data_IF_907978857858
#
_entry.id   IF_907978857858
#
_cell.length_a   1.000
_cell.length_b   1.000
_cell.length_c   1.000
_cell.angle_alpha   90.00
_cell.angle_beta   90.00
_cell.angle_gamma   90.00
#
_symmetry.space_group_name_H-M   'P 1'
#
loop_
_entity.id
_entity.type
_entity.pdbx_description
1 polymer ?
#
# COMPACT_ATOMS: atom_id res chain seq x y z
N UNK A 1 9.57 14.57 -5.42
CA UNK A 1 10.63 14.41 -6.40
C UNK A 1 11.34 13.09 -6.47
N UNK A 2 11.66 12.17 -5.31
CA UNK A 2 12.37 11.16 -5.57
C UNK A 2 11.45 9.72 -5.92
N UNK A 3 9.85 9.89 -5.90
CA UNK A 3 8.58 9.01 -6.58
C UNK A 3 8.96 9.86 -8.06
N UNK A 4 8.93 10.84 -8.43
CA UNK A 4 8.72 11.41 -9.66
C UNK A 4 9.68 10.67 -11.06
N UNK A 5 11.21 10.80 -10.11
CA UNK A 5 12.46 10.24 -11.00
C UNK A 5 11.80 8.71 -10.90
N UNK A 6 11.73 8.10 -10.25
CA UNK A 6 11.55 6.60 -10.40
C UNK A 6 10.37 6.13 -11.38
N UNK A 7 9.32 7.01 -11.49
CA UNK A 7 8.39 7.28 -12.93
C UNK A 7 8.90 7.04 -13.89
N UNK A 8 9.78 8.49 -13.85
CA UNK A 8 10.81 8.60 -15.44
C UNK A 8 11.40 7.35 -15.83
N UNK A 9 12.45 6.88 -14.41
CA UNK A 9 13.21 5.60 -14.87
C UNK A 9 12.68 4.18 -15.49
N UNK A 10 11.32 4.32 -14.69
CA UNK A 10 10.22 2.95 -15.16
C UNK A 10 9.66 2.78 -16.35
N UNK A 11 9.30 4.30 -16.81
CA UNK A 11 8.66 4.70 -18.13
C UNK A 11 9.81 4.45 -19.32
N UNK A 12 11.29 5.08 -19.17
CA UNK A 12 12.57 4.51 -19.32
C UNK A 12 12.91 3.32 -20.16
N UNK A 13 12.36 2.00 -18.81
CA UNK A 13 13.50 0.80 -19.15
C UNK A 13 12.40 -0.06 -19.78
N UNK A 14 11.05 -0.15 -20.17
CA UNK A 14 10.46 -1.22 -20.96
C UNK A 14 8.55 -1.23 -20.51
N UNK A 15 8.17 -2.00 -21.41
CA UNK A 15 6.84 -2.45 -21.50
C UNK A 15 6.18 -3.15 -20.61
N UNK A 16 7.18 -3.85 -19.99
CA UNK A 16 6.76 -5.00 -18.74
C UNK A 16 5.77 -4.32 -18.02
N UNK A 17 4.62 -5.50 -18.15
CA UNK A 17 3.46 -5.24 -16.82
C UNK A 17 3.87 -4.62 -15.49
N UNK A 18 5.06 -5.18 -14.63
CA UNK A 18 5.06 -4.77 -13.19
C UNK A 18 5.60 -3.93 -12.99
N UNK A 19 6.44 -3.14 -14.84
CA UNK A 19 7.49 -2.23 -14.33
C UNK A 19 5.95 -0.81 -14.83
N UNK A 20 4.86 -1.15 -15.50
CA UNK A 20 3.81 -0.51 -15.81
C UNK A 20 3.01 0.13 -14.40
N UNK A 21 2.89 -1.46 -13.32
CA UNK A 21 2.34 -1.21 -12.05
C UNK A 21 3.18 -0.32 -10.92
N UNK A 22 4.32 -0.62 -10.82
CA UNK A 22 5.38 -0.10 -9.71
C UNK A 22 5.29 1.47 -10.90
N UNK A 23 5.47 2.11 -11.92
CA UNK A 23 5.14 3.34 -12.48
C UNK A 23 3.77 3.86 -11.70
N UNK A 24 2.79 3.13 -11.30
CA UNK A 24 1.26 3.44 -11.55
C UNK A 24 1.22 3.90 -9.56
N UNK A 25 1.91 3.02 -9.19
CA UNK A 25 2.50 3.16 -7.43
C UNK A 25 3.31 4.67 -7.17
N UNK A 26 4.12 4.69 -7.66
CA UNK A 26 4.67 5.78 -7.60
C UNK A 26 4.33 7.17 -7.71
N UNK A 27 3.37 7.11 -9.28
CA UNK A 27 2.31 8.40 -9.44
C UNK A 27 1.36 8.47 -8.53
N UNK A 28 0.90 7.23 -7.30
CA UNK A 28 -0.32 7.62 -6.68
C UNK A 28 0.31 8.21 -5.33
N UNK A 29 1.54 7.71 -5.25
CA UNK A 29 2.43 7.83 -4.02
C UNK A 29 3.02 9.43 -4.23
N UNK A 30 3.06 9.88 -5.31
CA UNK A 30 3.55 11.30 -5.64
C UNK A 30 1.91 12.26 -5.04
N UNK A 31 1.13 11.83 -5.51
CA UNK A 31 -0.21 12.21 -5.59
C UNK A 31 -0.63 12.17 -3.75
N UNK A 32 -0.20 11.44 -3.19
CA UNK A 32 -0.26 11.22 -1.75
C UNK A 32 0.65 12.41 -1.12
N UNK A 33 1.91 12.52 -1.53
CA UNK A 33 2.78 13.42 -1.17
C UNK A 33 2.28 14.54 -1.14
N UNK A 34 1.98 15.27 -2.57
CA UNK A 34 1.30 16.31 -2.72
C UNK A 34 -0.04 16.98 -2.19
N UNK A 35 -1.03 15.82 -1.79
CA UNK A 35 -1.88 16.02 -0.89
C UNK A 35 -1.87 16.69 0.44
N UNK A 36 -0.88 15.91 1.28
CA UNK A 36 -0.07 15.88 2.55
C UNK A 36 0.20 17.74 2.47
N UNK A 37 1.57 17.74 1.55
CA UNK A 37 2.04 18.82 1.52
C UNK A 37 0.97 20.22 1.28
N UNK A 38 -0.13 20.13 0.46
CA UNK A 38 -0.72 20.69 0.22
C UNK A 38 -1.70 21.24 1.68
N UNK A 39 -1.92 20.19 2.28
CA UNK A 39 -2.65 20.07 3.69
C UNK A 39 -1.99 20.83 4.70
N UNK A 40 -0.37 20.78 4.65
CA UNK A 40 0.57 21.72 5.66
C UNK A 40 0.67 23.07 5.41
N UNK A 41 0.77 23.43 3.90
CA UNK A 41 1.00 24.82 3.68
C UNK A 41 -0.34 25.46 3.39
N UNK A 42 -1.90 24.93 3.93
CA UNK A 42 -3.13 25.69 4.00
C UNK A 42 -3.27 26.03 5.66
N UNK A 43 -2.42 25.34 6.34
CA UNK A 43 -2.56 25.93 7.52
C UNK A 43 -4.06 25.29 8.18
N UNK A 44 -4.25 24.16 7.60
CA UNK A 44 -5.57 23.95 7.76
C UNK A 44 -5.77 23.39 9.21
N UNK A 45 -6.20 23.84 9.90
CA UNK A 45 -6.48 23.34 11.29
C UNK A 45 -7.47 21.90 10.98
N UNK A 46 -6.55 20.56 11.05
CA UNK A 46 -7.43 19.42 10.71
C UNK A 46 -8.35 19.21 11.89
N UNK A 47 -9.72 19.59 11.60
CA UNK A 47 -10.97 18.93 12.17
C UNK A 47 -10.99 17.34 11.68
N UNK A 48 -11.64 17.08 12.94
CA UNK A 48 -11.62 15.35 13.62
C UNK A 48 -12.04 15.00 12.14
N UNK A 49 -13.35 15.08 11.62
CA UNK A 49 -14.14 14.97 10.22
C UNK A 49 -12.90 14.75 9.20
N UNK A 50 -12.65 15.56 8.85
CA UNK A 50 -11.75 15.86 8.16
C UNK A 50 -10.08 15.04 8.34
N UNK A 51 -9.70 14.66 9.21
CA UNK A 51 -8.80 13.58 9.30
C UNK A 51 -9.17 12.34 8.96
N UNK A 52 -10.38 11.76 9.24
CA UNK A 52 -11.21 10.80 8.90
C UNK A 52 -11.38 10.69 7.35
N UNK A 53 -11.57 11.79 6.58
CA UNK A 53 -11.22 11.48 5.31
C UNK A 53 -10.41 11.42 4.68
N UNK A 54 -8.52 11.96 5.19
CA UNK A 54 -7.93 11.78 4.67
C UNK A 54 -7.43 10.57 4.65
N UNK A 55 -7.51 10.27 5.85
CA UNK A 55 -7.11 8.62 5.77
C UNK A 55 -8.16 7.63 5.56
N UNK A 56 -9.11 7.50 5.18
CA UNK A 56 -10.23 7.35 4.32
C UNK A 56 -9.57 6.78 2.93
N UNK A 57 -9.26 7.87 2.17
CA UNK A 57 -8.51 8.15 1.09
C UNK A 57 -7.18 7.43 0.26
N UNK A 58 -6.57 7.25 2.05
CA UNK A 58 -5.07 6.69 1.66
C UNK A 58 -5.38 5.15 1.67
N UNK A 59 -6.37 4.51 2.05
CA UNK A 59 -6.85 3.30 1.98
C UNK A 59 -7.01 2.67 0.70
N UNK A 60 -7.67 3.40 -0.02
CA UNK A 60 -7.89 3.40 -1.31
C UNK A 60 -6.68 2.49 -1.99
N UNK A 61 -5.40 3.19 -1.83
CA UNK A 61 -4.54 2.59 -2.47
C UNK A 61 -3.44 1.59 -1.88
N UNK A 62 -3.92 0.85 -0.78
CA UNK A 62 -3.62 -0.22 -0.01
C UNK A 62 -3.88 -1.76 -1.43
N UNK A 63 -4.69 -1.61 -2.13
CA UNK A 63 -5.00 -2.41 -3.07
C UNK A 63 -3.83 -2.74 -4.52
N UNK A 64 -3.33 -1.16 -4.78
CA UNK A 64 -2.20 -0.95 -5.45
C UNK A 64 -1.01 -1.77 -5.10
N UNK A 65 -0.33 -1.87 -3.64
CA UNK A 65 0.21 -2.34 -3.46
C UNK A 65 0.63 -3.70 -3.53
N UNK A 66 -0.68 -4.28 -3.28
CA UNK A 66 -0.66 -6.00 -3.05
C UNK A 66 -0.83 -6.11 -4.67
N UNK A 67 -0.99 -5.72 -5.84
CA UNK A 67 -1.00 -5.58 -7.20
C UNK A 67 0.28 -5.89 -7.71
N UNK A 68 1.32 -5.27 -7.25
CA UNK A 68 2.97 -4.86 -7.45
C UNK A 68 3.36 -5.90 -6.98
N UNK A 69 3.05 -6.25 -5.50
CA UNK A 69 3.71 -7.45 -5.04
C UNK A 69 3.19 -9.13 -5.70
N UNK A 70 1.92 -8.70 -5.65
CA UNK A 70 1.58 -10.11 -6.20
C UNK A 70 1.67 -10.80 -7.95
N UNK A 71 2.23 -9.24 -8.74
CA UNK A 71 2.34 -9.26 -10.15
C UNK A 71 4.31 -9.52 -9.89
N UNK A 72 5.01 -9.44 -8.64
CA UNK A 72 6.09 -9.95 -8.60
C UNK A 72 6.70 -11.03 -8.17
N UNK A 73 5.87 -11.80 -7.42
CA UNK A 73 5.97 -12.92 -7.51
C UNK A 73 4.92 -14.01 -7.84
N UNK A 74 4.57 -14.09 -8.60
CA UNK A 74 3.39 -14.70 -9.69
C UNK A 74 2.68 -13.82 -10.98
N UNK A 75 3.72 -13.83 -11.51
CA UNK A 75 4.00 -12.67 -12.90
C UNK A 75 2.84 -13.51 -13.92
N UNK A 76 1.74 -12.72 -14.25
CA UNK A 76 0.43 -12.91 -14.78
C UNK A 76 -0.37 -13.44 -13.65
N UNK A 77 -0.54 -12.83 -12.69
CA UNK A 77 -1.85 -12.90 -11.80
C UNK A 77 -2.57 -11.49 -12.22
N UNK A 78 -2.32 -11.00 -12.26
CA UNK A 78 -3.16 -9.51 -11.81
C UNK A 78 -4.16 -9.59 -13.27
N UNK A 79 -5.22 -9.48 -13.45
CA UNK A 79 -6.27 -9.28 -14.72
C UNK A 79 -7.34 -8.12 -14.02
N UNK A 80 -8.00 -7.24 -15.12
CA UNK A 80 -8.75 -6.37 -14.88
C UNK A 80 -10.03 -6.43 -13.72
N UNK A 81 -10.67 -7.39 -13.85
CA UNK A 81 -11.77 -7.99 -13.23
C UNK A 81 -10.73 -8.36 -11.80
N UNK A 82 -9.90 -9.14 -11.46
CA UNK A 82 -9.43 -8.90 -10.10
C UNK A 82 -9.13 -7.35 -9.44
N UNK A 83 -8.64 -6.66 -10.38
CA UNK A 83 -8.05 -5.74 -9.95
C UNK A 83 -9.14 -4.64 -9.64
N UNK A 84 -9.86 -4.84 -10.74
CA UNK A 84 -11.52 -3.86 -10.25
C UNK A 84 -12.90 -4.86 -8.94
N UNK A 85 -12.14 -5.82 -9.00
CA UNK A 85 -12.95 -6.63 -7.24
C UNK A 85 -12.03 -6.20 -6.21
N UNK A 86 -10.83 -6.21 -6.29
CA UNK A 86 -10.10 -5.25 -5.22
C UNK A 86 -10.27 -4.13 -4.79
N UNK A 87 -9.91 -3.31 -6.12
CA UNK A 87 -10.49 -1.89 -5.36
C UNK A 87 -12.00 -1.22 -5.19
N UNK A 88 -12.99 -2.33 -5.88
CA UNK A 88 -14.11 -2.16 -5.45
C UNK A 88 -14.64 -2.55 -3.61
N UNK A 89 -13.76 -3.15 -3.43
CA UNK A 89 -13.80 -3.70 -1.92
C UNK A 89 -13.76 -2.40 -1.22
N UNK A 90 -12.69 -1.71 -1.30
CA UNK A 90 -12.47 -0.23 -0.34
C UNK A 90 -13.08 1.00 -0.89
N UNK A 91 -13.64 1.04 -2.32
CA UNK A 91 -14.43 2.12 -2.76
C UNK A 91 -15.84 2.11 -2.11
N UNK A 92 -16.42 0.89 -2.13
CA UNK A 92 -17.62 0.61 -1.53
C UNK A 92 -17.83 1.34 -0.27
N UNK A 93 -17.04 1.18 0.67
CA UNK A 93 -17.30 1.52 2.20
C UNK A 93 -16.97 2.85 2.07
N UNK A 94 -15.31 3.44 1.06
CA UNK A 94 -15.75 4.99 1.32
C UNK A 94 -16.83 6.12 0.45
N UNK A 95 -17.41 5.26 -0.56
CA UNK A 95 -18.40 5.79 -0.74
C UNK A 95 -19.56 6.01 -0.22
N UNK A 96 -19.85 4.89 0.52
CA UNK A 96 -21.14 4.83 1.87
C UNK A 96 -20.77 5.39 3.03
N UNK A 97 -19.52 6.09 3.15
CA UNK A 97 -18.59 7.01 4.56
C UNK A 97 -18.90 8.44 3.74
N UNK A 98 -18.76 8.41 2.37
CA UNK A 98 -19.14 9.87 1.55
C UNK A 98 -20.51 10.55 1.77
N UNK A 99 -21.49 9.44 1.24
CA UNK A 99 -22.98 9.77 1.18
C UNK A 99 -23.58 9.81 2.47
N UNK A 100 -23.10 8.98 3.92
CA UNK A 100 -23.66 8.72 4.87
C UNK A 100 -23.13 9.77 5.69
N UNK A 101 -22.36 10.03 5.73
CA UNK A 101 -21.52 11.31 6.77
C UNK A 101 -20.82 10.19 8.15
N UNK A 102 -21.61 9.17 8.24
CA UNK A 102 -21.02 7.84 9.25
C UNK A 102 -19.69 7.35 9.66
N UNK A 103 -19.54 7.27 10.89
CA UNK A 103 -18.15 7.10 11.33
C UNK A 103 -17.85 5.53 11.40
N UNK A 104 -19.22 4.52 11.09
CA UNK A 104 -19.29 3.38 11.25
C UNK A 104 -18.82 2.91 9.92
N UNK A 105 -19.06 3.53 8.54
CA UNK A 105 -18.25 2.91 7.52
C UNK A 105 -16.81 3.66 7.35
N UNK A 106 -16.41 4.35 8.10
CA UNK A 106 -14.47 4.67 8.30
C UNK A 106 -14.00 3.55 9.03
N UNK A 107 -14.97 3.16 10.14
CA UNK A 107 -14.34 1.95 11.08
C UNK A 107 -14.77 0.32 10.19
N UNK A 108 -15.34 0.57 9.34
CA UNK A 108 -15.51 -0.46 8.43
C UNK A 108 -14.09 -0.68 8.00
N UNK A 109 -13.79 0.79 6.64
CA UNK A 109 -13.09 -0.05 5.83
C UNK A 109 -12.08 0.13 6.71
N UNK A 110 -11.51 0.67 7.89
CA UNK A 110 -10.32 0.39 8.57
C UNK A 110 -10.33 -0.97 8.62
N UNK A 111 -11.19 -1.84 9.42
CA UNK A 111 -11.05 -2.94 9.75
C UNK A 111 -10.66 -3.62 8.48
N UNK A 112 -11.51 -3.43 7.52
CA UNK A 112 -11.27 -3.70 6.21
C UNK A 112 -9.86 -3.87 5.44
N UNK A 113 -9.39 -2.74 5.82
CA UNK A 113 -7.88 -2.15 5.12
C UNK A 113 -6.49 -3.22 6.35
N UNK A 114 -6.91 -3.25 7.25
CA UNK A 114 -6.06 -4.14 8.63
C UNK A 114 -6.37 -5.94 8.13
N UNK A 115 -7.80 -6.32 7.72
CA UNK A 115 -7.89 -7.48 7.31
C UNK A 115 -6.80 -7.92 6.07
N UNK A 116 -7.38 -6.97 5.15
CA UNK A 116 -6.68 -7.36 3.56
C UNK A 116 -5.14 -7.15 3.60
N UNK A 117 -4.63 -6.37 4.38
CA UNK A 117 -3.45 -6.11 4.69
C UNK A 117 -2.62 -7.15 5.29
N UNK A 118 -3.39 -8.14 6.23
CA UNK A 118 -2.94 -8.87 7.14
C UNK A 118 -2.75 -10.13 5.88
N UNK A 119 -4.14 -10.60 5.58
CA UNK A 119 -4.38 -11.92 4.71
C UNK A 119 -3.09 -11.58 3.98
N UNK A 120 -2.64 -10.41 3.12
CA UNK A 120 -2.11 -10.29 2.30
C UNK A 120 -0.45 -10.43 2.34
N UNK A 121 -0.37 -10.29 3.70
CA UNK A 121 1.24 -10.45 4.67
C UNK A 121 1.54 -12.45 4.25
N UNK A 122 0.28 -13.09 5.24
CA UNK A 122 0.50 -13.94 5.30
C UNK A 122 0.62 -14.97 3.91
N UNK A 123 -0.11 -14.05 3.02
CA UNK A 123 -0.09 -15.21 1.63
C UNK A 123 1.11 -14.61 0.62
N UNK A 124 1.60 -13.65 1.09
CA UNK A 124 2.94 -13.13 0.45
C UNK A 124 4.01 -14.34 1.31
N UNK A 125 4.07 -14.60 2.41
CA UNK A 125 5.12 -14.99 3.18
C UNK A 125 5.05 -17.02 2.60
N UNK A 126 3.57 -17.11 2.58
CA UNK A 126 3.07 -18.51 2.01
C UNK A 126 3.70 -18.57 0.52
N UNK A 127 3.70 -17.77 -0.19
CA UNK A 127 3.75 -17.74 -2.08
C UNK A 127 5.59 -17.81 -2.09
N UNK A 128 5.89 -16.67 -1.53
CA UNK A 128 7.46 -16.80 -1.32
C UNK A 128 8.27 -18.21 -0.64
N UNK A 129 7.72 -18.32 0.18
CA UNK A 129 8.15 -19.74 0.85
C UNK A 129 7.84 -20.84 -0.44
N UNK A 130 6.88 -21.19 -0.96
CA UNK A 130 6.38 -22.45 -2.10
C UNK A 130 7.72 -21.99 -3.27
N UNK A 131 7.97 -20.65 -3.96
CA UNK A 131 8.68 -20.11 -4.80
C UNK A 131 10.34 -20.70 -4.23
N UNK A 132 10.68 -20.24 -3.16
CA UNK A 132 12.26 -21.07 -3.13
C UNK A 132 12.19 -22.06 -2.73
N UNK A 133 10.87 -23.58 -2.39
CA UNK A 133 11.06 -24.76 -2.46
C UNK A 133 10.55 -24.91 -3.72
N UNK A 134 10.37 -24.62 -4.81
CA UNK A 134 10.17 -24.65 -6.12
C UNK A 134 11.44 -24.30 -6.90
N UNK A 135 12.47 -23.71 -6.21
CA UNK A 135 13.50 -22.99 -6.59
C UNK A 135 14.52 -24.34 -6.38
N UNK A 136 14.72 -24.90 -5.28
CA UNK A 136 15.61 -25.76 -4.75
C UNK A 136 15.71 -26.85 -5.37
N UNK A 137 14.28 -27.52 -6.46
CA UNK A 137 14.00 -28.66 -6.73
C UNK A 137 14.52 -29.17 -7.84
N UNK A 138 14.72 -27.68 -8.66
CA UNK A 138 15.18 -27.23 -10.27
C UNK A 138 16.23 -26.70 -10.53
N UNK A 139 16.87 -25.79 -9.38
CA UNK A 139 17.99 -25.48 -9.85
C UNK A 139 19.12 -25.40 -8.33
N UNK A 140 20.53 -26.31 -9.01
CA UNK A 140 21.66 -26.32 -7.57
C UNK A 140 21.84 -25.23 -7.54
N UNK A 141 22.14 -23.98 -8.05
CA UNK A 141 22.64 -22.08 -7.75
C UNK A 141 21.69 -21.54 -7.61
N UNK A 142 21.85 -21.37 -5.90
CA UNK A 142 20.47 -19.91 -5.71
C UNK A 142 20.75 -18.61 -5.21
N UNK A 143 21.99 -18.62 -5.46
CA UNK A 143 22.32 -17.26 -4.96
C UNK A 143 21.96 -15.79 -5.48
N UNK A 144 21.65 -15.85 -6.75
CA UNK A 144 21.32 -14.58 -7.27
C UNK A 144 19.33 -14.49 -7.68
N UNK A 145 18.90 -15.37 -7.15
CA UNK A 145 17.26 -15.77 -7.39
C UNK A 145 16.42 -15.80 -5.84
N UNK A 146 17.20 -15.07 -4.49
CA UNK A 146 17.24 -15.09 -3.12
C UNK A 146 15.75 -14.01 -2.73
N UNK A 147 14.51 -14.37 -3.23
CA UNK A 147 13.31 -13.73 -2.54
C UNK A 147 13.68 -13.35 -0.91
N UNK A 148 14.32 -14.01 -0.06
CA UNK A 148 14.59 -13.10 1.46
C UNK A 148 14.82 -11.70 1.88
N UNK A 149 14.96 -11.01 0.82
CA UNK A 149 15.38 -9.67 1.02
C UNK A 149 13.40 -9.22 1.05
N UNK A 150 12.52 -9.50 0.25
CA UNK A 150 11.26 -9.26 -0.09
C UNK A 150 10.77 -9.79 1.27
N UNK A 151 11.02 -10.89 2.26
CA UNK A 151 9.97 -10.90 3.11
C UNK A 151 10.77 -9.95 4.13
N UNK A 152 11.58 -9.60 4.66
CA UNK A 152 12.33 -7.93 5.38
C UNK A 152 11.35 -6.59 5.03
N UNK A 153 11.21 -6.17 3.62
CA UNK A 153 10.62 -5.39 3.70
C UNK A 153 9.11 -5.46 3.97
N UNK A 154 8.14 -6.76 3.70
CA UNK A 154 7.16 -7.05 3.66
C UNK A 154 6.47 -7.36 5.72
N UNK A 155 7.85 -7.83 6.29
CA UNK A 155 7.77 -7.44 7.74
C UNK A 155 7.57 -5.98 8.13
N UNK A 156 8.32 -5.00 7.28
CA UNK A 156 8.46 -4.01 7.16
C UNK A 156 7.36 -2.97 7.55
N UNK A 157 6.75 -3.26 6.24
CA UNK A 157 5.14 -2.75 5.76
C UNK A 157 4.53 -3.09 7.07
N UNK A 158 4.12 -4.30 6.97
CA UNK A 158 3.24 -4.86 8.08
C UNK A 158 3.02 -4.28 9.11
N UNK A 159 4.43 -4.05 9.67
CA UNK A 159 4.41 -3.21 11.17
C UNK A 159 4.07 -1.52 10.71
N UNK A 160 4.59 -1.26 9.58
CA UNK A 160 3.80 0.49 9.47
C UNK A 160 2.73 0.15 9.41
N UNK A 161 1.88 -0.68 8.76
CA UNK A 161 0.20 -0.90 8.48
C UNK A 161 -0.23 -0.94 10.21
N UNK A 162 0.52 -1.77 10.85
CA UNK A 162 -0.42 -1.70 12.47
C UNK A 162 -0.04 -0.44 12.91
N UNK A 163 1.04 0.08 12.80
CA UNK A 163 1.03 1.69 13.72
C UNK A 163 0.32 2.42 12.74
N UNK A 164 0.18 2.68 11.78
CA UNK A 164 -0.94 3.51 10.66
C UNK A 164 -2.23 3.30 11.22
N UNK A 165 -2.67 2.08 11.18
CA UNK A 165 -4.06 1.65 11.36
C UNK A 165 -4.47 2.12 12.97
N UNK A 166 -3.32 2.13 14.03
CA UNK A 166 -3.37 2.70 15.24
C UNK A 166 -3.36 4.27 15.29
N UNK A 167 -2.54 4.42 14.51
CA UNK A 167 -2.58 6.42 13.99
C UNK A 167 -4.04 7.06 13.97
N UNK A 168 -5.00 6.13 12.89
CA UNK A 168 -5.96 6.66 12.54
C UNK A 168 -6.79 7.35 13.52
N UNK A 169 -6.97 6.33 14.92
CA UNK A 169 -7.73 6.97 15.83
C UNK A 169 -7.31 7.56 16.87
N UNK A 170 -5.92 7.81 16.79
CA UNK A 170 -4.98 9.05 17.30
C UNK A 170 -5.12 10.39 16.50
N UNK A 171 -6.11 11.62 17.28
CA UNK A 171 -5.83 12.66 16.62
C UNK A 171 -4.95 13.79 17.71
N UNK A 172 -3.60 13.15 17.05
CA UNK A 172 -2.28 13.79 18.17
C UNK A 172 -1.91 14.15 16.74
N UNK A 173 -1.58 15.20 16.38
CA UNK A 173 -0.21 15.80 15.38
C UNK A 173 1.37 15.43 16.17
N UNK A 174 1.44 15.09 17.41
CA UNK A 174 2.88 15.02 17.44
C UNK A 174 3.29 13.51 17.47
N UNK A 175 1.87 12.44 17.38
CA UNK A 175 1.79 11.00 17.09
C UNK A 175 1.91 10.88 15.72
N UNK A 176 1.39 11.55 14.64
CA UNK A 176 1.30 11.65 13.38
C UNK A 176 3.24 11.96 12.69
N UNK A 177 3.31 12.90 13.13
CA UNK A 177 4.66 13.57 13.08
C UNK A 177 6.12 12.54 13.34
N UNK A 178 5.89 11.51 14.26
CA UNK A 178 6.65 10.71 15.02
C UNK A 178 6.25 9.22 14.05
N UNK A 179 5.34 9.13 13.61
CA UNK A 179 4.76 8.19 12.27
C UNK A 179 5.21 8.50 11.23
N UNK A 180 5.72 9.69 10.53
CA UNK A 180 5.78 10.17 9.33
C UNK A 180 7.94 10.20 9.61
N UNK A 181 8.09 10.32 10.45
CA UNK A 181 9.52 10.12 10.94
C UNK A 181 10.02 8.38 10.19
N UNK A 182 9.04 8.16 11.04
CA UNK A 182 9.62 6.11 11.08
C UNK A 182 9.34 6.03 10.01
N UNK A 183 8.01 5.88 9.48
CA UNK A 183 8.17 5.79 7.84
C UNK A 183 9.29 6.24 6.93
N UNK A 184 9.87 7.09 6.73
CA UNK A 184 10.61 7.84 5.57
C UNK A 184 12.22 6.80 6.43
N UNK A 185 12.12 6.53 7.68
CA UNK A 185 13.35 6.17 7.89
C UNK A 185 13.42 4.76 7.73
N UNK A 186 12.29 3.39 7.41
CA UNK A 186 12.32 2.25 7.37
C UNK A 186 12.18 2.24 5.65
#
# INVERSE_FOLDING_TARGET
>A
MFYSMMVWMFWRKGNDKLSRLIMLLMVVLDLECLKDLALYLSDFELHKSMWHWVNATDMVVVPVYTFVLMELVKPGWLSWRKAALHEASFLMPLVLYGITDKLFWFDVLTAWCFAYGTVTYFLMFYLISRYHRQLKERFSYQDNINLNWLRGILSCFFVILLVWVFSCYMVDAQFDNIYMLFSLGA
#
